data_IF_856981093757
#
_entry.id   IF_856981093757
#
_cell.length_a   1.000
_cell.length_b   1.000
_cell.length_c   1.000
_cell.angle_alpha   90.00
_cell.angle_beta   90.00
_cell.angle_gamma   90.00
#
_symmetry.space_group_name_H-M   'P 1'
#
loop_
_entity.id
_entity.type
_entity.pdbx_description
1 polymer ?
#
# COMPACT_ATOMS: atom_id res chain seq x y z
N UNK A 1 19.05 7.31 4.64
CA UNK A 1 18.14 7.20 2.95
C UNK A 1 16.71 7.17 3.38
N UNK A 2 15.85 8.43 3.02
CA UNK A 2 14.24 8.22 3.24
C UNK A 2 13.62 6.80 2.80
N UNK A 3 13.21 5.78 3.70
CA UNK A 3 12.75 4.70 3.02
C UNK A 3 11.03 5.48 2.33
N UNK A 4 11.26 5.21 0.76
CA UNK A 4 9.89 5.22 0.01
C UNK A 4 8.57 4.93 0.44
N UNK A 5 7.36 5.34 0.72
CA UNK A 5 6.26 4.17 0.92
C UNK A 5 5.83 3.06 0.50
N UNK A 6 6.14 2.81 -0.82
CA UNK A 6 6.99 1.75 -1.77
C UNK A 6 7.92 0.96 -0.92
N UNK A 7 8.92 1.34 -0.64
CA UNK A 7 9.79 0.10 -0.36
C UNK A 7 9.36 -0.09 1.12
N UNK A 8 8.82 0.77 1.65
CA UNK A 8 7.80 -0.57 2.92
C UNK A 8 6.55 -1.39 2.35
N UNK A 9 6.06 -0.97 1.31
CA UNK A 9 4.76 -1.88 0.96
C UNK A 9 5.62 -3.14 0.43
N UNK A 10 6.93 -2.98 -0.20
CA UNK A 10 7.46 -4.07 -1.19
C UNK A 10 7.97 -5.09 -0.06
N UNK A 11 8.51 -4.45 0.84
CA UNK A 11 9.33 -5.30 2.38
C UNK A 11 7.96 -5.66 3.03
N UNK A 12 7.29 -4.94 3.41
CA UNK A 12 6.06 -6.01 4.27
C UNK A 12 5.42 -7.16 3.25
N UNK A 13 4.71 -7.20 2.28
CA UNK A 13 4.66 -7.82 0.84
C UNK A 13 5.66 -8.96 0.71
N UNK A 14 6.61 -9.05 1.17
CA UNK A 14 7.76 -10.09 0.58
C UNK A 14 8.00 -10.87 1.86
N UNK A 15 7.20 -9.84 3.09
CA UNK A 15 7.50 -10.66 4.75
C UNK A 15 6.02 -11.47 4.73
N UNK A 16 5.06 -11.03 4.40
CA UNK A 16 4.01 -11.41 4.04
C UNK A 16 3.78 -12.85 3.19
N UNK A 17 4.66 -12.82 2.08
CA UNK A 17 4.53 -14.06 1.55
C UNK A 17 5.44 -15.03 1.87
N UNK A 18 6.10 -14.73 2.80
CA UNK A 18 7.56 -15.75 3.63
C UNK A 18 6.60 -16.27 4.34
N UNK A 19 5.91 -15.25 5.42
CA UNK A 19 5.01 -15.95 6.42
C UNK A 19 3.79 -17.23 5.69
N UNK A 20 3.24 -16.67 4.74
CA UNK A 20 2.88 -17.93 3.85
C UNK A 20 3.24 -19.29 3.38
N UNK A 21 4.51 -18.92 3.04
CA UNK A 21 5.41 -19.75 2.59
C UNK A 21 5.74 -20.72 4.13
N UNK A 22 6.42 -20.24 4.68
CA UNK A 22 5.59 -20.93 6.42
C UNK A 22 4.65 -21.55 6.79
N UNK A 23 3.51 -20.87 6.73
CA UNK A 23 2.42 -21.52 6.91
C UNK A 23 1.76 -22.62 5.49
N UNK A 24 2.63 -22.63 4.88
CA UNK A 24 2.21 -24.16 3.73
C UNK A 24 3.17 -25.55 4.25
N UNK A 25 4.34 -25.04 4.99
CA UNK A 25 4.68 -26.03 5.51
C UNK A 25 5.06 -26.44 7.16
N UNK A 26 4.47 -25.57 7.72
CA UNK A 26 4.42 -25.87 8.95
C UNK A 26 3.06 -24.66 10.07
N UNK A 27 2.72 -24.92 11.27
CA UNK A 27 1.67 -24.37 11.47
C UNK A 27 2.81 -23.31 12.76
N UNK A 28 1.91 -21.90 12.07
CA UNK A 28 2.99 -20.56 12.38
C UNK A 28 2.84 -20.55 14.22
N UNK A 29 3.68 -19.80 14.19
CA UNK A 29 3.96 -19.59 15.82
C UNK A 29 2.49 -18.41 16.00
N UNK A 30 2.31 -18.45 17.15
CA UNK A 30 1.65 -17.37 17.88
C UNK A 30 2.17 -15.66 17.26
N UNK A 31 3.30 -15.94 17.29
CA UNK A 31 4.30 -14.43 16.94
C UNK A 31 4.15 -14.06 15.41
N UNK A 32 4.44 -15.34 14.77
CA UNK A 32 4.37 -15.28 13.15
C UNK A 32 2.63 -15.15 12.35
N UNK A 33 1.75 -15.50 13.43
CA UNK A 33 0.43 -15.43 13.00
C UNK A 33 -0.08 -13.62 13.66
N UNK A 34 0.49 -13.21 14.49
CA UNK A 34 0.45 -11.58 15.14
C UNK A 34 0.82 -10.73 13.95
N UNK A 35 2.06 -11.07 13.32
CA UNK A 35 2.63 -10.64 12.65
C UNK A 35 2.08 -10.42 11.17
N UNK A 36 1.64 -11.76 10.50
CA UNK A 36 0.98 -11.49 9.68
C UNK A 36 -0.49 -10.71 9.27
N UNK A 37 -0.94 -10.92 10.94
CA UNK A 37 -2.34 -10.10 10.89
C UNK A 37 -2.04 -8.49 11.16
N UNK A 38 -0.78 -8.12 11.52
CA UNK A 38 -0.44 -6.71 11.40
C UNK A 38 -0.13 -6.48 9.84
N UNK A 39 0.32 -7.03 9.39
CA UNK A 39 0.91 -6.77 7.87
C UNK A 39 -0.28 -7.02 7.02
N UNK A 40 -0.92 -7.39 7.50
CA UNK A 40 -2.41 -7.30 6.51
C UNK A 40 -3.42 -6.34 6.76
N UNK A 41 -3.36 -5.55 8.22
CA UNK A 41 -3.93 -4.27 8.47
C UNK A 41 -2.89 -3.09 8.06
N UNK A 42 -1.64 -3.23 7.81
CA UNK A 42 -0.89 -2.05 7.80
C UNK A 42 -1.04 -1.88 5.99
N UNK A 43 -0.76 -3.04 5.07
CA UNK A 43 -0.31 -3.28 3.62
C UNK A 43 -1.79 -1.83 2.80
N UNK A 44 -3.13 -2.36 3.38
CA UNK A 44 -3.99 -1.03 2.29
C UNK A 44 -3.82 -0.17 2.57
N UNK A 45 -3.47 0.45 3.94
CA UNK A 45 -3.44 2.28 4.77
C UNK A 45 -1.82 2.27 3.88
N UNK A 46 -1.23 1.44 3.36
CA UNK A 46 0.24 1.92 2.78
C UNK A 46 0.16 2.34 1.53
N UNK A 47 -1.05 1.17 0.97
CA UNK A 47 -0.96 1.24 -0.61
C UNK A 47 -2.26 2.72 -0.83
N UNK A 48 -2.98 3.20 0.14
CA UNK A 48 -4.04 4.19 0.05
C UNK A 48 -3.14 5.59 0.11
N UNK A 49 -1.87 5.16 1.08
CA UNK A 49 -0.98 6.60 0.90
C UNK A 49 -0.06 6.69 0.02
N UNK A 50 0.09 5.54 -0.73
CA UNK A 50 1.20 5.79 -1.81
C UNK A 50 0.33 6.08 -3.07
N UNK A 51 -1.35 6.12 -3.73
CA UNK A 51 -1.53 6.49 -4.24
C UNK A 51 -2.34 7.63 -4.12
N UNK A 52 -2.52 8.48 -2.79
CA UNK A 52 -2.43 9.49 -2.81
C UNK A 52 -0.70 10.52 -2.89
N UNK A 53 -0.18 10.15 -2.39
CA UNK A 53 1.65 10.37 -2.76
C UNK A 53 1.55 10.66 -3.97
N UNK A 54 1.10 9.65 -5.10
CA UNK A 54 1.46 9.57 -6.83
C UNK A 54 0.20 10.71 -6.84
N UNK A 55 -0.95 10.80 -6.90
CA UNK A 55 -2.02 12.12 -6.92
C UNK A 55 -1.37 13.48 -6.84
N UNK A 56 -1.23 13.48 -5.66
CA UNK A 56 -0.63 14.92 -5.20
C UNK A 56 0.73 15.08 -5.77
N UNK A 57 1.58 14.19 -6.61
CA UNK A 57 2.64 14.54 -7.46
C UNK A 57 2.28 14.66 -8.89
N UNK A 58 0.91 14.53 -9.50
CA UNK A 58 0.81 14.71 -10.46
C UNK A 58 0.05 16.10 -10.87
N UNK A 59 0.09 17.10 -11.25
CA UNK A 59 -0.99 18.20 -11.63
C UNK A 59 -1.77 17.56 -12.24
N UNK A 60 -3.08 17.92 -11.46
CA UNK A 60 -4.70 17.64 -11.66
C UNK A 60 -4.87 18.37 -12.80
N UNK A 61 -4.82 18.12 -14.18
CA UNK A 61 -5.28 19.15 -15.30
C UNK A 61 -6.46 19.04 -15.37
N UNK A 62 -7.38 20.10 -14.53
CA UNK A 62 -8.08 20.60 -14.74
C UNK A 62 -8.80 21.29 -16.00
N UNK A 63 -8.37 20.57 -16.95
CA UNK A 63 -8.83 20.78 -18.29
C UNK A 63 -10.09 20.70 -18.62
N UNK A 64 -10.83 20.67 -17.77
CA UNK A 64 -12.65 19.83 -17.70
C UNK A 64 -13.35 21.38 -17.35
N UNK A 65 -13.57 22.12 -17.15
CA UNK A 65 -13.94 23.38 -16.64
C UNK A 65 -14.37 24.66 -18.04
N UNK A 66 -14.89 24.03 -19.04
CA UNK A 66 -15.52 25.48 -19.55
C UNK A 66 -16.82 25.49 -19.25
N UNK A 67 -16.65 26.76 -18.51
CA UNK A 67 -18.38 27.31 -18.17
C UNK A 67 -19.01 27.77 -19.84
N UNK A 68 -20.29 27.43 -20.34
CA UNK A 68 -20.84 27.22 -20.97
C UNK A 68 -21.63 28.94 -20.97
N UNK A 69 -21.42 29.82 -20.94
CA UNK A 69 -21.63 31.55 -21.51
C UNK A 69 -22.46 31.17 -22.52
N UNK A 70 -24.11 30.94 -21.87
CA UNK A 70 -25.16 31.25 -23.08
C UNK A 70 -25.59 32.43 -23.55
N UNK A 71 -25.79 32.72 -24.75
CA UNK A 71 -25.94 33.30 -25.70
C UNK A 71 -26.97 34.41 -25.19
#
# INVERSE_FOLDING_TARGET
MQQSTLDLIQKLSNERQELYRLASQHRLTPEQRQRLQEINRQLPILWDRHRRELAAGQPVSTDRYRPNRAA
#
